data_IF_796678601550
#
_entry.id   IF_796678601550
#
_cell.length_a   1.000
_cell.length_b   1.000
_cell.length_c   1.000
_cell.angle_alpha   90.00
_cell.angle_beta   90.00
_cell.angle_gamma   90.00
#
_symmetry.space_group_name_H-M   'P 1'
#
loop_
_entity.id
_entity.type
_entity.pdbx_description
1 polymer ?
#
# COMPACT_ATOMS: atom_id res chain seq x y z
N UNK A 1 14.49 18.47 9.42
CA UNK A 1 13.21 18.18 9.26
C UNK A 1 12.97 17.01 9.77
N UNK A 2 11.58 17.45 10.46
CA UNK A 2 10.88 15.89 10.68
C UNK A 2 10.95 14.96 9.30
N UNK A 3 11.31 13.89 9.41
CA UNK A 3 11.63 13.16 8.49
C UNK A 3 10.45 13.25 7.26
N UNK A 4 10.41 13.46 6.43
CA UNK A 4 9.43 13.62 5.48
C UNK A 4 9.43 11.92 5.24
N UNK A 5 8.26 11.45 5.54
CA UNK A 5 7.91 10.13 5.24
C UNK A 5 7.37 9.94 3.85
N UNK A 6 8.32 9.06 2.64
CA UNK A 6 8.08 8.42 1.82
C UNK A 6 6.93 7.96 1.90
N UNK A 7 5.86 7.92 1.46
CA UNK A 7 4.40 7.17 1.40
C UNK A 7 5.04 5.79 0.04
N UNK A 8 3.98 4.83 0.94
CA UNK A 8 4.01 3.73 0.12
C UNK A 8 3.37 3.58 -1.18
N UNK A 9 3.04 2.79 -2.06
CA UNK A 9 2.15 2.80 -3.61
C UNK A 9 1.44 2.40 -3.03
N UNK A 10 0.46 3.43 -4.03
CA UNK A 10 -0.87 3.13 -4.05
C UNK A 10 -1.54 2.03 -5.05
N UNK A 11 -2.80 1.28 -4.82
CA UNK A 11 -3.07 -0.21 -5.76
C UNK A 11 -2.54 0.63 -7.22
N UNK A 12 -3.32 1.47 -7.98
CA UNK A 12 -2.83 2.13 -8.85
C UNK A 12 -1.94 2.13 -9.61
N UNK A 13 -0.85 2.32 -9.04
CA UNK A 13 0.42 2.80 -9.10
C UNK A 13 1.28 1.27 -9.08
N UNK A 14 0.84 0.32 -9.36
CA UNK A 14 1.52 -0.95 -8.96
C UNK A 14 1.04 -1.81 -10.23
N UNK A 15 1.87 -2.61 -10.90
CA UNK A 15 1.49 -2.97 -12.28
C UNK A 15 2.24 -4.54 -12.00
N UNK A 16 1.17 -5.43 -12.65
CA UNK A 16 1.46 -6.52 -12.69
C UNK A 16 2.45 -7.64 -14.31
N UNK A 17 3.06 -7.81 -14.27
CA UNK A 17 3.90 -8.36 -14.85
C UNK A 17 3.99 -10.10 -14.85
N UNK A 18 3.83 -11.08 -16.34
CA UNK A 18 3.84 -12.10 -16.52
C UNK A 18 5.45 -12.53 -16.33
N UNK A 19 5.95 -13.31 -15.69
CA UNK A 19 7.36 -13.92 -15.07
C UNK A 19 7.68 -15.02 -15.75
N UNK A 20 6.72 -15.69 -14.86
CA UNK A 20 6.64 -17.49 -15.57
C UNK A 20 5.48 -17.95 -16.29
N UNK A 21 5.32 -18.80 -16.94
CA UNK A 21 4.32 -19.72 -17.67
C UNK A 21 4.35 -20.64 -17.76
N UNK A 22 3.49 -21.82 -17.53
CA UNK A 22 3.06 -23.08 -18.32
C UNK A 22 1.73 -23.28 -18.31
N UNK A 23 1.71 -24.98 -18.50
CA UNK A 23 -0.07 -25.37 -18.91
C UNK A 23 -0.86 -24.80 -17.20
N UNK A 24 0.01 -25.04 -16.24
CA UNK A 24 -0.66 -25.60 -15.01
C UNK A 24 -1.02 -24.26 -14.09
N UNK A 25 -0.49 -22.63 -14.91
CA UNK A 25 -0.30 -21.57 -14.23
C UNK A 25 0.54 -20.76 -14.51
N UNK A 26 0.47 -19.33 -14.26
CA UNK A 26 1.67 -18.33 -14.30
C UNK A 26 1.88 -17.81 -12.97
N UNK A 27 3.06 -17.68 -13.01
CA UNK A 27 3.41 -16.47 -11.55
C UNK A 27 3.73 -15.02 -12.68
N UNK A 28 3.37 -14.15 -11.31
CA UNK A 28 3.48 -12.58 -11.84
C UNK A 28 4.61 -11.66 -10.71
N UNK A 29 5.20 -10.88 -10.70
CA UNK A 29 6.05 -9.89 -10.61
C UNK A 29 5.03 -8.66 -10.58
N UNK A 30 5.54 -7.94 -9.47
CA UNK A 30 4.40 -6.70 -9.36
C UNK A 30 6.04 -5.65 -9.86
N UNK A 31 5.40 -4.53 -10.09
CA UNK A 31 6.54 -3.45 -10.41
C UNK A 31 5.66 -1.95 -10.47
N UNK A 32 6.60 -0.65 -10.93
CA UNK A 32 6.12 0.60 -10.65
C UNK A 32 6.75 1.07 -11.99
N UNK A 33 5.55 1.50 -12.45
CA UNK A 33 6.61 2.88 -13.52
C UNK A 33 7.17 3.86 -12.96
N UNK A 34 8.65 4.43 -13.76
CA UNK A 34 9.20 5.60 -13.22
C UNK A 34 9.16 7.00 -13.29
N UNK A 35 7.35 7.48 -13.56
CA UNK A 35 6.59 8.19 -13.74
C UNK A 35 6.23 8.19 -12.06
N UNK A 36 5.65 7.25 -11.51
CA UNK A 36 5.33 6.96 -9.90
C UNK A 36 6.84 7.70 -9.01
N UNK A 37 7.59 7.26 -9.60
CA UNK A 37 8.69 7.47 -8.50
C UNK A 37 9.10 9.27 -8.63
N UNK A 38 9.31 9.69 -10.15
CA UNK A 38 8.64 11.06 -9.72
C UNK A 38 7.76 11.94 -9.28
N UNK A 39 6.26 10.95 -9.22
CA UNK A 39 5.33 11.69 -8.50
C UNK A 39 5.49 11.45 -7.21
N UNK A 40 5.83 10.61 -6.65
CA UNK A 40 6.35 10.40 -5.31
C UNK A 40 7.49 11.46 -5.04
N UNK A 41 8.35 11.95 -5.20
CA UNK A 41 9.56 12.47 -5.28
C UNK A 41 9.12 14.09 -5.39
N UNK A 42 8.22 14.49 -6.43
CA UNK A 42 6.96 15.75 -6.22
C UNK A 42 6.16 16.14 -5.16
N UNK A 43 5.69 14.97 -4.49
CA UNK A 43 5.17 14.97 -3.45
C UNK A 43 5.76 15.01 -2.03
N UNK A 44 6.70 14.43 -2.15
CA UNK A 44 7.47 14.83 -1.14
C UNK A 44 8.18 15.69 -0.90
N UNK A 45 8.94 16.09 -1.31
CA UNK A 45 10.18 17.30 -1.77
C UNK A 45 9.61 18.74 -2.61
N UNK A 46 8.58 18.11 -3.29
CA UNK A 46 8.12 19.32 -4.49
C UNK A 46 8.83 19.55 -5.75
N UNK A 47 8.69 20.43 -6.52
CA UNK A 47 9.53 20.00 -7.88
C UNK A 47 10.56 20.56 -7.57
N UNK A 48 11.12 21.30 -7.02
CA UNK A 48 12.56 22.21 -6.79
C UNK A 48 13.54 21.66 -5.79
N UNK A 49 12.81 20.33 -5.15
CA UNK A 49 13.13 20.24 -3.86
C UNK A 49 14.34 18.49 -4.25
N UNK A 50 14.25 18.28 -5.32
CA UNK A 50 14.87 16.54 -5.66
C UNK A 50 15.26 17.35 -7.42
N UNK A 51 16.79 16.83 -7.84
CA UNK A 51 17.21 16.16 -9.12
C UNK A 51 17.53 14.92 -9.22
N UNK A 52 17.77 14.91 -10.85
CA UNK A 52 18.68 13.64 -11.35
C UNK A 52 19.64 13.77 -12.21
N UNK A 53 20.13 13.31 -12.16
CA UNK A 53 21.77 13.17 -13.74
C UNK A 53 22.03 11.79 -13.74
N UNK A 54 22.48 11.62 -14.86
CA UNK A 54 22.98 10.09 -15.44
C UNK A 54 24.48 10.08 -15.64
N UNK A 55 25.10 9.14 -15.43
CA UNK A 55 26.51 9.28 -15.95
C UNK A 55 26.76 7.57 -16.51
N UNK A 56 27.93 7.50 -17.21
CA UNK A 56 28.55 6.32 -17.86
C UNK A 56 29.48 6.20 -16.73
N UNK A 57 29.36 4.54 -16.42
CA UNK A 57 30.65 4.79 -15.92
C UNK A 57 30.81 2.67 -16.00
N UNK A 58 32.18 2.62 -16.50
CA UNK A 58 32.59 1.38 -16.85
C UNK A 58 31.51 1.07 -17.74
N UNK A 59 30.81 1.66 -18.59
CA UNK A 59 29.84 1.03 -19.66
C UNK A 59 28.54 0.54 -19.11
N UNK A 60 28.49 1.20 -18.05
CA UNK A 60 26.95 0.90 -17.26
C UNK A 60 26.55 2.34 -16.86
N UNK A 61 24.72 2.65 -17.27
CA UNK A 61 24.32 3.71 -17.00
C UNK A 61 24.08 3.81 -15.35
N UNK A 62 24.70 4.70 -14.59
CA UNK A 62 24.00 4.79 -13.26
C UNK A 62 23.23 6.55 -13.32
N UNK A 63 22.33 6.29 -12.36
CA UNK A 63 21.41 7.41 -11.94
C UNK A 63 21.64 7.85 -10.56
N UNK A 64 21.82 8.90 -10.62
CA UNK A 64 21.92 10.02 -9.20
C UNK A 64 20.59 10.62 -9.25
N UNK A 65 20.30 10.25 -7.65
CA UNK A 65 19.15 11.35 -7.50
C UNK A 65 19.45 12.24 -5.96
N UNK A 66 19.41 13.46 -6.29
CA UNK A 66 19.58 14.05 -5.31
C UNK A 66 18.65 14.89 -4.50
N UNK A 67 18.35 14.94 -3.38
CA UNK A 67 17.14 15.88 -2.26
C UNK A 67 17.91 16.66 -1.59
N UNK A 68 17.11 18.11 -1.58
CA UNK A 68 18.01 19.50 -0.70
C UNK A 68 17.57 19.24 0.54
N UNK A 69 18.33 18.83 1.54
CA UNK A 69 18.03 19.25 2.92
C UNK A 69 18.06 20.17 3.34
N UNK A 70 16.98 20.92 3.33
CA UNK A 70 16.31 22.17 3.95
C UNK A 70 17.01 22.81 5.20
N UNK A 71 17.29 21.68 5.75
CA UNK A 71 18.55 22.42 7.13
C UNK A 71 19.45 22.99 6.94
N UNK A 72 20.77 21.93 6.51
CA UNK A 72 21.29 22.30 5.85
C UNK A 72 21.77 23.35 4.57
N UNK A 73 21.24 23.19 4.10
CA UNK A 73 20.86 23.66 2.21
C UNK A 73 22.27 22.70 1.57
N UNK A 74 22.38 21.13 2.04
CA UNK A 74 23.00 20.57 1.11
C UNK A 74 22.20 19.70 0.41
N UNK A 75 22.38 19.32 -0.62
CA UNK A 75 22.11 18.03 -1.47
C UNK A 75 22.46 16.69 -1.27
N UNK A 76 22.04 16.03 -0.83
CA UNK A 76 22.47 14.38 -0.72
C UNK A 76 21.87 13.54 -1.53
N UNK A 77 23.15 12.82 -2.01
CA UNK A 77 22.67 11.83 -3.50
C UNK A 77 22.35 10.48 -2.99
N UNK A 78 21.81 9.44 -3.58
CA UNK A 78 22.10 8.79 -3.85
C UNK A 78 22.01 7.81 -5.17
N UNK A 79 22.96 6.75 -5.30
CA UNK A 79 22.82 6.02 -6.77
C UNK A 79 22.50 5.06 -6.89
N UNK A 80 22.25 4.76 -7.95
CA UNK A 80 22.34 3.07 -8.40
C UNK A 80 22.71 2.58 -10.15
N UNK A 81 22.82 1.45 -10.24
CA UNK A 81 23.10 1.37 -12.05
C UNK A 81 22.14 0.75 -12.42
N UNK A 82 21.21 0.96 -13.47
CA UNK A 82 20.47 0.58 -14.40
C UNK A 82 20.64 -0.72 -15.74
N UNK A 83 20.10 -1.58 -15.79
CA UNK A 83 20.34 -3.01 -16.66
C UNK A 83 19.80 -2.83 -17.92
N UNK A 84 20.32 -2.85 -18.99
CA UNK A 84 19.48 -2.55 -20.13
C UNK A 84 18.24 -4.10 -20.23
N UNK A 85 17.65 -3.77 -21.04
CA UNK A 85 16.56 -4.44 -22.05
C UNK A 85 16.78 -4.80 -23.00
N UNK A 86 15.48 -5.57 -23.35
CA UNK A 86 15.65 -6.16 -24.41
C UNK A 86 15.17 -5.00 -25.87
N UNK A 87 14.50 -4.69 -25.71
CA UNK A 87 14.08 -3.23 -26.55
C UNK A 87 14.41 -1.91 -25.82
N UNK A 88 14.45 -0.81 -26.67
CA UNK A 88 14.74 0.46 -26.08
C UNK A 88 16.02 0.42 -25.22
N UNK A 89 16.90 0.10 -25.57
CA UNK A 89 17.85 -0.32 -24.28
C UNK A 89 18.12 0.83 -23.73
N UNK A 90 18.78 2.26 -24.16
CA UNK A 90 19.00 3.14 -23.44
C UNK A 90 18.02 3.59 -22.66
N UNK A 91 16.69 3.71 -23.29
CA UNK A 91 15.55 4.19 -22.12
C UNK A 91 15.53 3.47 -21.47
N UNK A 92 15.26 2.45 -21.73
CA UNK A 92 15.15 1.41 -20.72
C UNK A 92 16.23 1.01 -19.20
N UNK A 93 17.19 1.12 -19.98
CA UNK A 93 18.32 1.10 -19.34
C UNK A 93 18.46 2.30 -18.04
N UNK A 94 17.98 3.85 -18.44
CA UNK A 94 18.34 5.10 -17.79
C UNK A 94 16.75 5.01 -17.44
N UNK A 95 15.57 4.47 -17.34
CA UNK A 95 14.55 4.07 -16.64
C UNK A 95 14.19 3.30 -15.51
N UNK A 96 15.54 2.40 -15.82
CA UNK A 96 15.93 1.49 -14.58
C UNK A 96 16.59 1.41 -13.53
N UNK A 97 17.83 2.70 -13.71
CA UNK A 97 18.88 2.97 -13.09
C UNK A 97 17.92 4.35 -12.39
N UNK A 98 16.99 4.50 -12.46
CA UNK A 98 16.37 5.81 -12.05
C UNK A 98 15.55 5.19 -10.81
N UNK A 99 14.62 4.26 -11.14
CA UNK A 99 13.39 3.58 -10.36
C UNK A 99 14.84 3.03 -9.17
N UNK A 100 15.62 2.11 -9.52
CA UNK A 100 16.81 1.60 -8.52
C UNK A 100 17.69 3.35 -7.85
N UNK A 101 17.39 4.05 -8.15
CA UNK A 101 18.37 5.29 -7.49
C UNK A 101 17.42 5.92 -5.96
N UNK A 102 15.49 5.81 -6.70
CA UNK A 102 14.48 6.27 -5.88
C UNK A 102 14.16 4.78 -4.90
N UNK A 103 14.29 3.73 -5.30
CA UNK A 103 14.56 2.93 -4.41
C UNK A 103 15.39 2.57 -3.10
N UNK A 104 16.87 3.30 -3.10
CA UNK A 104 17.87 3.79 -2.42
C UNK A 104 17.32 4.73 -1.53
N UNK A 105 16.12 5.70 -2.17
CA UNK A 105 15.69 6.91 -0.83
C UNK A 105 13.90 6.45 -0.34
N UNK A 106 14.14 5.16 -0.63
CA UNK A 106 12.79 4.20 -0.26
C UNK A 106 11.53 3.94 -0.79
N UNK A 107 11.37 4.53 -1.84
CA UNK A 107 10.62 4.61 -2.85
C UNK A 107 10.29 3.35 -3.69
N UNK A 108 9.40 2.49 -3.39
CA UNK A 108 8.58 0.90 -4.22
C UNK A 108 9.68 -0.24 -3.25
N UNK A 109 10.09 0.00 -2.20
CA UNK A 109 10.78 -1.07 -1.07
C UNK A 109 10.15 -1.76 -0.83
N UNK A 110 8.12 -1.63 -0.64
CA UNK A 110 7.51 -2.61 -0.52
C UNK A 110 7.11 -3.52 -1.02
N UNK A 111 7.75 -3.68 -2.70
CA UNK A 111 7.61 -4.54 -3.78
C UNK A 111 8.17 -5.63 -3.52
N UNK A 112 9.41 -5.78 -3.05
CA UNK A 112 10.42 -6.72 -2.90
C UNK A 112 9.99 -7.75 -1.59
N UNK A 113 8.27 -6.93 -0.83
CA UNK A 113 7.95 -7.93 0.04
C UNK A 113 6.37 -8.52 -0.18
N UNK A 114 6.54 -8.57 -1.38
CA UNK A 114 5.64 -9.46 -2.25
C UNK A 114 5.72 -10.68 -1.99
N UNK A 115 5.09 -11.18 -1.63
CA UNK A 115 4.65 -12.94 -1.82
C UNK A 115 5.10 -13.40 -3.06
N UNK A 116 4.96 -14.66 -3.41
CA UNK A 116 5.38 -15.35 -4.50
C UNK A 116 3.73 -15.38 -5.12
N UNK A 117 3.30 -14.56 -6.22
CA UNK A 117 2.45 -14.66 -7.08
C UNK A 117 1.93 -15.62 -8.10
N UNK A 118 1.26 -16.81 -7.56
CA UNK A 118 0.59 -17.84 -8.69
C UNK A 118 -0.64 -17.89 -9.05
N UNK A 119 -1.12 -17.95 -10.07
CA UNK A 119 -2.27 -18.20 -10.84
C UNK A 119 -2.29 -19.12 -11.53
N UNK A 120 -3.31 -20.36 -11.05
CA UNK A 120 -3.93 -21.18 -11.78
C UNK A 120 -3.91 -20.85 -12.93
N UNK A 121 -4.06 -22.43 -14.39
CA UNK A 121 -4.49 -21.73 -15.20
C UNK A 121 -6.36 -21.92 -15.28
N UNK A 122 -6.57 -22.30 -14.65
CA UNK A 122 -8.66 -22.25 -14.43
C UNK A 122 -8.35 -20.76 -14.30
N UNK A 123 -7.75 -19.86 -13.48
CA UNK A 123 -7.88 -18.23 -13.57
C UNK A 123 -7.33 -17.31 -14.87
N UNK A 124 -6.92 -17.86 -15.89
CA UNK A 124 -5.80 -17.09 -16.77
C UNK A 124 -5.94 -17.86 -17.94
N UNK A 125 -6.51 -16.73 -18.97
CA UNK A 125 -6.75 -17.93 -20.26
C UNK A 125 -5.05 -18.35 -21.01
N UNK A 126 -4.75 -19.38 -20.31
CA UNK A 126 -3.35 -19.80 -21.16
C UNK A 126 -3.19 -20.42 -22.07
N UNK A 127 -2.68 -20.24 -23.39
CA UNK A 127 -3.04 -20.75 -24.57
C UNK A 127 -1.52 -21.45 -25.08
N UNK A 128 -1.15 -22.34 -25.78
CA UNK A 128 0.04 -23.20 -26.26
C UNK A 128 -0.34 -22.66 -27.73
N UNK A 129 0.91 -21.63 -28.27
CA UNK A 129 1.35 -21.46 -29.28
C UNK A 129 2.60 -21.95 -29.80
N UNK A 130 2.92 -22.15 -31.10
CA UNK A 130 4.37 -21.92 -31.10
C UNK A 130 5.05 -22.69 -30.26
N UNK A 131 4.40 -23.75 -29.55
CA UNK A 131 5.52 -25.10 -28.65
C UNK A 131 5.57 -23.68 -27.29
N UNK A 132 5.16 -22.20 -26.87
CA UNK A 132 5.44 -21.71 -25.96
C UNK A 132 4.01 -21.38 -25.42
N UNK A 133 3.85 -21.29 -24.28
CA UNK A 133 2.66 -20.74 -23.35
C UNK A 133 2.75 -19.63 -23.13
N UNK A 134 1.63 -19.41 -23.29
CA UNK A 134 1.47 -17.49 -23.60
C UNK A 134 0.45 -17.40 -23.20
N UNK A 135 -0.20 -15.88 -22.38
CA UNK A 135 -1.73 -15.59 -21.67
C UNK A 135 -1.23 -13.84 -22.16
N UNK A 136 -2.61 -13.37 -22.33
CA UNK A 136 -2.45 -11.80 -23.18
C UNK A 136 -3.62 -11.31 -21.88
N UNK A 137 -4.16 -12.32 -20.68
CA UNK A 137 -4.91 -11.44 -19.54
C UNK A 137 -4.26 -10.40 -19.01
N UNK A 138 -4.69 -8.85 -19.09
CA UNK A 138 -4.58 -8.00 -17.96
C UNK A 138 -4.84 -8.22 -16.72
N UNK A 139 -3.97 -8.38 -15.77
CA UNK A 139 -3.51 -8.17 -14.48
C UNK A 139 -3.52 -6.98 -13.20
N UNK A 140 -4.29 -6.71 -13.04
CA UNK A 140 -4.10 -5.47 -12.00
C UNK A 140 -4.40 -5.74 -10.61
N UNK A 141 -3.89 -4.92 -9.53
CA UNK A 141 -3.73 -4.83 -8.22
C UNK A 141 -4.90 -4.16 -7.89
N UNK A 142 -6.32 -4.34 -7.50
CA UNK A 142 -7.34 -3.93 -6.79
C UNK A 142 -6.95 -3.45 -5.63
N UNK A 143 -6.78 -3.92 -4.66
CA UNK A 143 -6.41 -3.71 -3.80
C UNK A 143 -5.04 -4.10 -2.90
N UNK A 144 -4.07 -3.19 -2.28
CA UNK A 144 -3.17 -3.40 -1.36
C UNK A 144 -3.30 -3.39 0.12
N UNK A 145 -2.18 -3.46 1.28
CA UNK A 145 -2.18 -3.13 2.35
C UNK A 145 -0.87 -3.32 3.08
N UNK A 146 -0.19 -2.51 3.75
CA UNK A 146 0.85 -2.83 4.78
C UNK A 146 0.51 -2.54 6.10
N UNK A 147 1.69 -4.02 6.56
CA UNK A 147 1.86 -3.48 7.95
C UNK A 147 2.98 -1.94 8.04
N UNK A 148 3.22 -2.59 9.71
CA UNK A 148 3.78 -1.41 10.61
C UNK A 148 5.65 -1.03 9.96
N UNK A 149 6.04 -2.44 9.56
CA UNK A 149 7.26 -2.51 8.73
C UNK A 149 7.21 -2.29 7.51
N UNK A 150 6.45 -1.53 6.45
CA UNK A 150 5.72 -1.26 5.34
C UNK A 150 6.07 -2.47 4.18
N UNK A 151 5.57 -3.46 4.72
CA UNK A 151 5.72 -4.90 3.92
C UNK A 151 4.00 -4.73 3.76
N UNK A 152 4.02 -5.47 2.42
CA UNK A 152 2.73 -6.25 1.99
C UNK A 152 2.25 -6.68 2.76
N UNK A 153 1.27 -6.53 3.18
CA UNK A 153 0.51 -7.47 4.63
C UNK A 153 -1.22 -7.88 3.97
N UNK A 154 -1.74 -7.30 2.60
CA UNK A 154 -2.63 -8.20 2.34
C UNK A 154 -3.01 -7.47 0.37
N UNK A 155 -3.17 -8.12 -0.24
CA UNK A 155 -3.40 -8.18 -1.59
C UNK A 155 -4.07 -8.89 -2.22
N UNK A 156 -4.87 -8.13 -3.31
CA UNK A 156 -5.85 -8.56 -4.28
C UNK A 156 -5.46 -8.44 -5.69
N UNK A 157 -5.49 -8.82 -6.22
CA UNK A 157 -5.33 -9.18 -7.76
C UNK A 157 -6.03 -9.61 -8.59
N UNK A 158 -6.78 -8.71 -9.62
CA UNK A 158 -8.02 -9.10 -11.08
C UNK A 158 -7.37 -9.07 -12.16
N UNK A 159 -8.20 -9.78 -12.89
CA UNK A 159 -7.97 -9.64 -14.43
C UNK A 159 -9.05 -8.61 -14.75
N UNK A 160 -9.19 -8.61 -16.31
CA UNK A 160 -9.68 -7.57 -16.94
C UNK A 160 -11.47 -7.34 -16.75
N UNK A 161 -11.70 -8.76 -16.02
CA UNK A 161 -13.63 -8.57 -16.04
C UNK A 161 -13.58 -8.69 -15.26
N UNK A 162 -12.72 -7.68 -13.58
CA UNK A 162 -12.57 -7.82 -12.71
C UNK A 162 -13.21 -8.96 -11.47
N UNK A 163 -12.40 -10.12 -12.19
CA UNK A 163 -12.73 -11.08 -11.08
C UNK A 163 -11.42 -11.59 -10.62
N UNK A 164 -11.23 -12.07 -9.00
CA UNK A 164 -10.05 -12.43 -8.08
C UNK A 164 -9.46 -13.53 -8.89
N UNK A 165 -8.41 -13.05 -9.43
CA UNK A 165 -7.16 -14.34 -9.60
C UNK A 165 -6.51 -14.72 -7.92
N UNK A 166 -6.38 -13.67 -7.77
CA UNK A 166 -4.83 -13.93 -6.16
C UNK A 166 -5.44 -12.94 -5.29
N UNK A 167 -5.02 -13.45 -4.14
CA UNK A 167 -5.54 -13.01 -2.58
C UNK A 167 -4.02 -13.45 -1.41
N UNK A 168 -4.19 -12.25 -1.31
CA UNK A 168 -2.92 -12.75 0.10
C UNK A 168 -3.68 -12.24 1.09
N UNK A 169 -4.55 -12.65 2.02
CA UNK A 169 -4.80 -12.13 3.43
C UNK A 169 -4.47 -12.11 4.30
N UNK A 170 -4.10 -10.73 4.84
CA UNK A 170 -3.17 -10.14 6.18
C UNK A 170 -3.16 -11.09 7.32
N UNK A 171 -2.25 -11.05 8.37
CA UNK A 171 -3.07 -12.59 9.38
C UNK A 171 -3.86 -11.32 10.25
N UNK A 172 -5.17 -11.91 10.43
CA UNK A 172 -6.24 -10.65 11.10
C UNK A 172 -7.13 -10.67 10.50
N UNK A 173 -7.31 -10.79 9.43
CA UNK A 173 -8.33 -10.68 8.50
C UNK A 173 -9.45 -11.92 8.08
N UNK A 174 -10.21 -12.57 9.15
CA UNK A 174 -11.33 -12.97 8.84
C UNK A 174 -12.63 -11.94 8.68
N UNK A 175 -12.66 -11.43 7.58
CA UNK A 175 -13.71 -10.14 7.30
C UNK A 175 -14.53 -10.80 6.22
N UNK A 176 -15.92 -10.82 6.39
CA UNK A 176 -16.77 -10.65 5.48
C UNK A 176 -16.77 -9.40 4.80
N UNK A 177 -17.32 -9.01 3.45
CA UNK A 177 -17.52 -8.20 2.45
C UNK A 177 -17.83 -7.20 3.63
N UNK A 178 -16.88 -5.67 3.19
CA UNK A 178 -17.61 -4.37 3.29
C UNK A 178 -16.36 -3.39 2.55
N UNK A 179 -16.64 -3.57 1.12
CA UNK A 179 -16.35 -2.09 0.37
C UNK A 179 -16.97 -0.67 1.35
N UNK A 180 -16.23 -0.14 1.89
CA UNK A 180 -16.49 1.39 2.42
C UNK A 180 -15.15 2.22 2.87
N UNK A 181 -15.09 3.02 1.99
CA UNK A 181 -13.90 4.01 2.16
C UNK A 181 -13.52 4.05 3.34
N UNK A 182 -12.49 4.73 3.86
CA UNK A 182 -11.48 5.12 4.75
C UNK A 182 -11.96 6.30 5.04
N UNK A 183 -13.26 6.39 5.67
CA UNK A 183 -13.40 7.60 6.25
C UNK A 183 -13.60 7.52 8.13
N UNK A 184 -12.79 8.59 8.54
CA UNK A 184 -12.45 8.44 10.03
C UNK A 184 -13.69 8.12 10.66
N UNK A 185 -14.11 6.98 11.40
CA UNK A 185 -15.68 6.59 12.07
C UNK A 185 -15.59 7.28 13.32
N UNK A 186 -16.05 8.62 13.51
CA UNK A 186 -16.16 9.40 14.14
C UNK A 186 -18.43 8.49 14.42
N UNK A 187 -18.32 8.51 15.92
CA UNK A 187 -19.91 7.91 15.89
C UNK A 187 -20.77 8.94 15.58
N UNK A 188 -21.63 8.63 15.13
CA UNK A 188 -23.14 8.85 14.50
C UNK A 188 -23.62 9.86 15.58
N UNK A 189 -23.99 11.18 15.45
CA UNK A 189 -25.00 11.88 16.44
C UNK A 189 -25.79 10.93 17.29
N UNK A 190 -26.91 10.29 16.96
CA UNK A 190 -27.54 9.32 17.40
C UNK A 190 -27.02 8.17 18.11
N UNK A 191 -26.08 7.60 17.94
CA UNK A 191 -24.88 7.04 18.59
C UNK A 191 -24.60 7.66 19.82
N UNK A 192 -24.16 8.81 19.52
CA UNK A 192 -23.25 9.55 20.96
C UNK A 192 -24.63 9.84 21.90
N UNK A 193 -26.07 10.28 21.51
CA UNK A 193 -26.81 10.61 22.42
C UNK A 193 -27.55 9.15 23.17
N UNK A 194 -27.45 8.10 22.37
CA UNK A 194 -27.37 6.77 22.99
C UNK A 194 -26.36 6.24 23.94
N UNK A 195 -25.20 6.86 24.21
CA UNK A 195 -24.32 6.36 25.02
C UNK A 195 -24.11 7.26 26.27
N UNK A 196 -24.42 8.53 25.71
CA UNK A 196 -25.23 9.31 26.68
C UNK A 196 -26.57 8.89 27.52
N UNK A 197 -27.35 8.69 27.12
CA UNK A 197 -28.53 8.25 27.52
C UNK A 197 -28.02 6.72 28.65
N UNK A 198 -27.16 6.15 28.16
CA UNK A 198 -27.02 4.66 29.08
C UNK A 198 -26.30 4.73 30.19
N UNK A 199 -25.23 6.17 29.94
CA UNK A 199 -24.04 6.64 31.03
C UNK A 199 -25.20 7.18 32.46
N UNK A 200 -26.17 7.87 31.92
CA UNK A 200 -26.58 8.59 32.30
C UNK A 200 -27.52 7.69 33.71
N UNK A 201 -28.37 6.59 32.57
CA UNK A 201 -29.21 5.36 33.71
C UNK A 201 -28.36 4.74 34.45
N UNK A 202 -27.13 4.35 34.41
CA UNK A 202 -26.03 3.78 35.50
C UNK A 202 -25.02 4.39 36.16
N UNK A 203 -25.47 5.92 35.91
CA UNK A 203 -24.43 6.40 36.64
C UNK A 203 -22.99 6.67 36.36
N UNK A 204 -22.56 5.82 35.53
CA UNK A 204 -21.02 6.25 35.57
C UNK A 204 -20.81 6.87 34.54
N UNK A 205 -19.51 7.63 34.72
CA UNK A 205 -19.17 9.10 34.33
C UNK A 205 -18.06 8.33 33.14
N UNK A 206 -18.52 9.38 32.45
CA UNK A 206 -17.62 8.98 30.99
C UNK A 206 -16.29 8.97 30.96
N UNK A 207 -15.48 9.47 32.03
CA UNK A 207 -14.03 9.21 32.48
C UNK A 207 -14.04 8.00 32.41
N UNK A 208 -14.53 7.53 33.34
CA UNK A 208 -14.44 5.66 33.95
C UNK A 208 -14.48 4.63 32.34
N UNK A 209 -15.41 5.42 31.61
CA UNK A 209 -15.22 4.87 30.13
C UNK A 209 -14.13 4.76 29.33
N UNK A 210 -13.34 6.16 29.51
CA UNK A 210 -12.37 6.79 29.16
C UNK A 210 -11.31 5.87 28.96
N UNK A 211 -11.03 5.92 30.42
CA UNK A 211 -9.71 5.33 31.36
C UNK A 211 -9.83 3.36 31.22
N UNK A 212 -11.28 2.86 31.41
CA UNK A 212 -11.48 1.49 30.76
C UNK A 212 -10.65 1.50 29.63
N UNK A 213 -11.38 1.85 28.58
CA UNK A 213 -11.13 1.60 27.23
C UNK A 213 -9.92 2.37 26.58
N UNK A 214 -9.42 3.12 27.36
CA UNK A 214 -8.49 3.65 26.05
C UNK A 214 -8.86 4.65 25.55
N UNK A 215 -9.83 5.19 25.74
CA UNK A 215 -10.27 6.03 24.46
C UNK A 215 -9.86 7.52 24.75
N UNK A 216 -9.25 8.35 24.10
CA UNK A 216 -8.82 9.69 23.74
C UNK A 216 -10.27 10.40 24.27
N UNK A 217 -11.10 10.43 23.43
CA UNK A 217 -12.16 11.19 22.98
C UNK A 217 -13.31 10.33 22.43
N UNK A 218 -14.94 10.73 22.77
CA UNK A 218 -15.99 9.40 22.85
C UNK A 218 -16.33 9.80 21.16
N UNK A 219 -16.20 10.71 20.56
CA UNK A 219 -16.15 10.65 18.96
C UNK A 219 -15.35 10.35 18.38
N UNK A 220 -14.04 10.06 18.69
CA UNK A 220 -13.14 8.78 18.12
C UNK A 220 -13.14 7.67 18.09
N UNK A 221 -14.71 6.79 18.93
CA UNK A 221 -14.64 5.66 19.05
C UNK A 221 -15.30 5.40 17.93
N UNK A 222 -14.28 4.00 17.56
CA UNK A 222 -14.84 3.50 16.57
C UNK A 222 -16.04 2.29 16.61
N UNK A 223 -17.01 2.18 15.70
CA UNK A 223 -18.43 0.99 15.94
C UNK A 223 -17.94 -0.15 16.69
N UNK A 224 -16.78 -1.09 16.70
CA UNK A 224 -16.15 -2.07 17.01
C UNK A 224 -16.65 -1.80 18.85
N UNK A 225 -15.75 -0.69 19.40
CA UNK A 225 -15.77 -0.30 20.59
C UNK A 225 -16.50 0.25 21.45
N UNK A 226 -17.86 1.32 20.63
CA UNK A 226 -18.78 1.53 21.10
C UNK A 226 -19.75 0.12 21.35
N UNK A 227 -19.99 -1.12 20.46
CA UNK A 227 -20.41 -1.73 21.23
C UNK A 227 -20.01 -2.21 21.90
N UNK A 228 -18.97 -2.60 22.04
CA UNK A 228 -18.58 -3.34 23.17
C UNK A 228 -18.87 -2.50 24.68
N UNK A 229 -19.06 -0.77 24.91
CA UNK A 229 -19.05 -0.07 25.70
C UNK A 229 -20.60 -0.39 26.14
N UNK A 230 -21.37 -0.17 24.72
CA UNK A 230 -22.58 -0.01 25.08
C UNK A 230 -23.19 -1.65 25.68
N UNK A 231 -22.87 -2.75 25.45
CA UNK A 231 -23.02 -4.21 25.81
C UNK A 231 -22.87 -4.07 27.12
N UNK A 232 -21.93 -4.00 27.57
CA UNK A 232 -20.88 -3.41 28.86
C UNK A 232 -21.70 -2.55 29.82
N UNK A 233 -22.40 -1.53 29.38
CA UNK A 233 -23.36 -0.61 30.27
C UNK A 233 -24.81 -1.05 30.16
N UNK A 234 -25.62 -1.85 29.15
CA UNK A 234 -26.37 -2.77 29.26
C UNK A 234 -26.74 -3.57 30.33
N UNK A 235 -25.83 -4.22 30.48
CA UNK A 235 -25.44 -5.28 31.40
C UNK A 235 -25.41 -4.68 33.01
N UNK A 236 -25.23 -3.63 33.62
CA UNK A 236 -25.23 -2.79 34.42
C UNK A 236 -26.60 -2.22 34.98
N UNK A 237 -26.33 -2.76 36.31
CA UNK A 237 -28.08 -1.90 36.57
C UNK A 237 -27.82 -0.46 36.78
N UNK A 238 -29.35 -0.04 37.27
CA UNK A 238 -29.67 1.35 37.15
C UNK A 238 -28.84 1.74 38.01
N UNK A 239 -28.40 3.34 38.28
CA UNK A 239 -27.70 4.25 39.34
C UNK A 239 -29.46 4.53 40.03
N UNK A 240 -29.33 4.05 41.19
CA UNK A 240 -30.73 4.33 42.43
C UNK A 240 -30.61 5.24 42.39
#
# INVERSE_FOLDING_TARGET
MENALIRLLRADEIECRISTISEKGLSLLLYKDARVDQRILDETFGAFGWKRSHQCIDGNLYCTVEILDTKSGEWIAKQDVGTTGHTEKEKSQASDSFKRACFNWGIGRELYSAPFIWIPAGKAAIQLKDNKYCCYDHFKVKSIAYNAEREISALIIVNEKEKKVFELKGAGADTKDNNKSLQKSSLSKEQITSLQSELTRTGIAMETVQDRYKIQEPESMSAEMYGKVMSALKKTKTAA
#
